data_IF_296621064546
#
_entry.id   IF_296621064546
#
_cell.length_a   1.000
_cell.length_b   1.000
_cell.length_c   1.000
_cell.angle_alpha   90.00
_cell.angle_beta   90.00
_cell.angle_gamma   90.00
#
_symmetry.space_group_name_H-M   'P 1'
#
loop_
_entity.id
_entity.type
_entity.pdbx_description
1 polymer ?
#
# COMPACT_ATOMS: atom_id res chain seq x y z
N UNK A 1 -1.64 7.22 9.58
CA UNK A 1 -1.11 8.20 9.90
C UNK A 1 0.75 8.02 9.57
N UNK A 2 1.58 7.00 9.55
CA UNK A 2 2.23 6.26 9.71
C UNK A 2 2.71 7.62 7.63
N UNK A 3 1.90 7.18 6.82
CA UNK A 3 2.23 7.89 5.80
C UNK A 3 2.45 9.06 5.69
N UNK A 4 2.50 9.88 6.44
CA UNK A 4 2.90 11.61 7.34
C UNK A 4 4.35 11.96 7.82
N UNK A 5 4.96 10.70 8.27
CA UNK A 5 6.24 11.15 8.63
C UNK A 5 6.47 10.86 7.95
N UNK A 6 7.73 12.08 7.92
CA UNK A 6 8.52 12.17 6.99
C UNK A 6 10.68 12.14 7.06
N UNK A 7 10.77 11.62 8.62
CA UNK A 7 12.05 11.25 9.07
C UNK A 7 11.84 10.21 9.30
N UNK A 8 13.05 9.31 9.62
CA UNK A 8 12.88 8.17 9.86
C UNK A 8 12.80 7.70 12.08
N UNK A 9 13.34 9.48 12.55
CA UNK A 9 13.38 9.27 13.84
C UNK A 9 12.01 9.42 14.52
N UNK A 10 11.09 10.00 13.63
CA UNK A 10 9.33 10.26 13.93
C UNK A 10 8.52 8.93 13.66
N UNK A 11 9.32 7.79 12.85
CA UNK A 11 9.05 6.88 12.51
C UNK A 11 9.25 6.02 13.82
N UNK A 12 10.44 5.97 14.14
CA UNK A 12 10.84 5.22 14.94
C UNK A 12 9.92 5.64 16.48
N UNK A 13 10.08 7.09 16.89
CA UNK A 13 9.42 7.62 17.90
C UNK A 13 8.05 6.61 18.08
N UNK A 14 6.93 6.68 16.84
CA UNK A 14 5.67 6.28 16.69
C UNK A 14 5.59 5.17 17.03
N UNK A 15 6.24 3.87 16.01
CA UNK A 15 6.56 2.94 16.52
C UNK A 15 6.77 2.59 18.06
N UNK A 16 7.28 3.21 19.06
CA UNK A 16 7.67 2.77 20.20
C UNK A 16 6.36 3.33 20.85
N UNK A 17 6.20 4.42 20.46
CA UNK A 17 4.69 4.82 21.44
C UNK A 17 3.57 3.87 21.23
N UNK A 18 3.82 3.08 19.67
CA UNK A 18 2.30 2.09 19.83
C UNK A 18 2.56 0.86 20.51
N UNK A 19 4.11 0.66 20.40
CA UNK A 19 4.17 -0.57 21.03
C UNK A 19 4.00 -0.40 22.72
N UNK A 20 4.24 0.38 23.01
CA UNK A 20 4.11 1.02 24.81
C UNK A 20 2.08 0.82 24.95
N UNK A 21 1.59 1.76 24.34
CA UNK A 21 0.29 1.36 24.31
C UNK A 21 -0.61 0.46 24.25
N UNK A 22 0.14 -0.60 23.05
CA UNK A 22 -0.21 -2.06 23.26
C UNK A 22 -0.10 -2.73 24.34
N UNK A 23 0.93 -2.60 24.66
CA UNK A 23 1.78 -3.43 26.17
C UNK A 23 0.73 -2.84 27.54
N UNK A 24 0.35 -1.47 27.32
CA UNK A 24 -0.53 -0.92 28.52
C UNK A 24 -1.64 -0.61 28.33
N UNK A 25 -2.35 -0.82 27.28
CA UNK A 25 -3.99 -1.55 27.10
C UNK A 25 -4.17 -2.86 26.56
N UNK A 26 -3.63 -3.60 25.77
CA UNK A 26 -3.89 -4.80 25.51
C UNK A 26 -3.17 -6.14 25.86
N UNK A 27 -2.22 -5.59 27.01
CA UNK A 27 -1.19 -6.52 27.39
C UNK A 27 -0.73 -7.79 25.90
N UNK A 28 -0.42 -7.21 25.10
CA UNK A 28 0.01 -7.91 24.37
C UNK A 28 1.48 -7.25 23.72
N UNK A 29 2.25 -8.32 23.27
CA UNK A 29 3.60 -7.62 22.67
C UNK A 29 3.17 -7.69 21.52
N UNK A 30 3.83 -6.54 21.05
CA UNK A 30 4.19 -6.36 19.20
C UNK A 30 4.08 -7.52 18.30
N UNK A 31 4.96 -8.35 18.54
CA UNK A 31 5.54 -9.39 18.24
C UNK A 31 4.36 -10.59 17.97
N UNK A 32 3.79 -10.34 18.93
CA UNK A 32 2.36 -11.33 19.35
C UNK A 32 1.36 -11.02 18.08
N UNK A 33 1.03 -9.71 17.74
CA UNK A 33 0.04 -9.46 17.04
C UNK A 33 0.44 -8.56 15.39
N UNK A 34 2.00 -8.59 15.51
CA UNK A 34 2.23 -7.85 14.00
C UNK A 34 3.21 -9.32 13.88
N UNK A 35 2.78 -10.22 12.84
CA UNK A 35 3.73 -11.55 12.35
C UNK A 35 4.46 -10.96 11.24
N UNK A 36 4.34 -10.14 10.86
CA UNK A 36 4.81 -9.33 9.34
C UNK A 36 4.41 -8.40 8.66
N UNK A 37 5.83 -7.23 8.34
CA UNK A 37 5.72 -6.28 7.81
C UNK A 37 6.19 -6.45 6.49
N UNK A 38 5.98 -4.94 5.70
CA UNK A 38 4.67 -3.86 6.14
C UNK A 38 3.41 -4.65 6.16
N UNK A 39 2.69 -3.91 6.79
CA UNK A 39 0.89 -4.66 6.87
C UNK A 39 0.30 -3.48 6.23
N UNK A 40 -0.06 -4.28 4.82
CA UNK A 40 -0.45 -4.44 3.88
C UNK A 40 -1.91 -4.49 3.34
N UNK A 41 -3.10 -4.17 3.75
CA UNK A 41 -4.42 -4.31 3.97
C UNK A 41 -4.92 -3.65 1.90
N UNK A 42 -5.83 -4.47 1.54
CA UNK A 42 -6.47 -4.70 0.30
C UNK A 42 -7.54 -4.97 0.16
N UNK A 43 -8.51 -5.36 -0.93
CA UNK A 43 -9.58 -6.48 -1.44
C UNK A 43 -9.54 -6.89 -2.59
N UNK A 44 -8.22 -6.50 -3.36
CA UNK A 44 -8.36 -7.33 -4.84
C UNK A 44 -6.59 -7.94 -4.71
N UNK A 45 -6.06 -8.85 -3.83
CA UNK A 45 -4.89 -9.32 -3.95
C UNK A 45 -5.89 -10.73 -4.51
N UNK A 46 -7.01 -11.22 -4.13
CA UNK A 46 -7.53 -12.63 -4.37
C UNK A 46 -8.71 -12.29 -4.87
N UNK A 47 -8.99 -12.88 -6.34
CA UNK A 47 -10.29 -12.82 -7.37
C UNK A 47 -11.53 -13.37 -6.33
N UNK A 48 -10.74 -14.30 -5.61
CA UNK A 48 -11.69 -15.58 -4.76
C UNK A 48 -12.06 -15.02 -3.87
N UNK A 49 -11.58 -13.98 -2.98
CA UNK A 49 -11.92 -13.40 -1.81
C UNK A 49 -11.69 -12.14 -2.04
N UNK A 50 -12.29 -10.68 -2.36
CA UNK A 50 -12.88 -9.91 -2.39
C UNK A 50 -12.58 -9.07 -1.62
N UNK A 51 -12.76 -9.43 -0.53
CA UNK A 51 -12.98 -8.70 1.25
C UNK A 51 -11.17 -8.20 1.51
N UNK A 52 -11.92 -6.83 2.12
CA UNK A 52 -10.49 -6.71 2.70
C UNK A 52 -9.94 -6.95 3.99
N UNK A 53 -8.56 -7.47 3.25
CA UNK A 53 -7.65 -8.28 4.59
C UNK A 53 -6.36 -8.28 4.70
N UNK A 54 -5.57 -8.52 5.43
CA UNK A 54 -4.24 -8.46 5.28
C UNK A 54 -3.52 -9.59 3.74
N UNK A 55 -2.38 -8.83 3.20
CA UNK A 55 -1.86 -9.46 2.60
C UNK A 55 -0.95 -10.07 3.20
N UNK A 56 -0.48 -11.57 3.18
CA UNK A 56 0.44 -12.42 4.05
C UNK A 56 1.31 -13.06 2.38
N UNK A 57 0.76 -13.02 0.91
CA UNK A 57 1.68 -13.34 0.43
C UNK A 57 1.65 -12.15 -1.02
N UNK A 58 3.62 -11.66 -0.71
CA UNK A 58 3.85 -10.46 -1.74
C UNK A 58 4.14 -10.10 -2.79
N UNK A 59 4.47 -12.26 -3.10
CA UNK A 59 4.82 -12.49 -4.35
C UNK A 59 3.16 -12.39 -5.10
N UNK A 60 2.31 -12.82 -4.72
CA UNK A 60 1.01 -13.14 -4.98
C UNK A 60 0.80 -11.54 -5.49
N UNK A 61 0.86 -10.68 -4.39
CA UNK A 61 0.57 -9.02 -4.74
C UNK A 61 0.85 -8.67 -5.57
N UNK A 62 2.36 -8.91 -5.95
CA UNK A 62 3.21 -8.29 -6.60
C UNK A 62 3.04 -8.88 -7.93
N UNK A 63 2.20 -9.81 -8.70
CA UNK A 63 1.87 -10.86 -9.74
C UNK A 63 0.68 -10.00 -10.26
N UNK A 64 -0.12 -10.01 -8.85
CA UNK A 64 -1.52 -9.38 -9.50
C UNK A 64 -1.48 -7.83 -10.09
N UNK A 65 -0.55 -6.84 -9.41
CA UNK A 65 0.24 -5.97 -9.93
C UNK A 65 0.59 -5.71 -11.65
N UNK A 66 1.20 -6.81 -11.26
CA UNK A 66 2.05 -7.13 -13.12
C UNK A 66 1.03 -7.03 -13.75
N UNK A 67 0.10 -8.34 -13.51
CA UNK A 67 -1.00 -8.17 -14.73
C UNK A 67 -1.81 -6.93 -14.48
N UNK A 68 -1.82 -5.86 -13.91
CA UNK A 68 -2.76 -5.33 -13.91
C UNK A 68 -2.09 -3.76 -14.22
N UNK A 69 -0.84 -3.91 -14.33
CA UNK A 69 -0.09 -2.86 -15.17
C UNK A 69 0.16 -3.03 -16.95
N UNK A 70 0.50 -4.73 -17.28
CA UNK A 70 -0.09 -5.30 -18.42
C UNK A 70 -1.53 -5.37 -19.14
N UNK A 71 -2.44 -5.05 -18.25
CA UNK A 71 -3.77 -4.56 -19.12
C UNK A 71 -4.02 -3.27 -19.17
N UNK A 72 -3.81 -2.84 -17.84
CA UNK A 72 -3.39 -1.08 -18.14
C UNK A 72 -2.97 -0.87 -19.60
N UNK A 73 -1.56 -0.83 -19.64
CA UNK A 73 -0.62 -0.91 -20.67
C UNK A 73 -1.18 -1.42 -21.93
N UNK A 74 -2.48 -2.25 -22.16
CA UNK A 74 -2.80 -2.93 -23.09
C UNK A 74 -4.22 -2.30 -23.89
N UNK A 75 -4.29 -1.30 -22.56
CA UNK A 75 -5.88 -0.55 -23.49
C UNK A 75 -5.07 1.34 -23.17
N UNK A 76 -3.98 1.26 -22.70
CA UNK A 76 -3.63 2.55 -22.72
C UNK A 76 -2.83 3.23 -24.13
N UNK A 77 -3.22 4.57 -24.37
CA UNK A 77 -2.67 5.39 -25.57
C UNK A 77 -0.78 5.13 -25.37
N UNK A 78 -0.15 5.15 -24.17
CA UNK A 78 0.73 5.36 -23.66
C UNK A 78 1.46 4.52 -22.90
N UNK A 79 2.02 2.99 -23.17
CA UNK A 79 2.39 2.37 -22.22
C UNK A 79 3.52 3.22 -21.17
N UNK A 80 3.41 1.91 -19.77
CA UNK A 80 4.10 2.78 -18.52
C UNK A 80 4.90 1.55 -18.38
N UNK A 81 5.95 2.12 -18.13
CA UNK A 81 7.28 0.67 -17.18
C UNK A 81 7.76 1.19 -15.93
N UNK A 82 6.75 0.41 -15.19
CA UNK A 82 6.92 0.40 -13.90
C UNK A 82 7.33 -0.63 -13.18
N UNK A 83 8.51 -0.61 -12.87
CA UNK A 83 9.29 -1.44 -11.95
C UNK A 83 8.08 -1.61 -10.17
N UNK A 84 7.53 -2.69 -10.25
CA UNK A 84 6.49 -3.22 -9.37
C UNK A 84 7.99 -3.78 -7.84
N UNK A 85 8.51 -2.90 -7.53
CA UNK A 85 9.43 -3.34 -5.94
C UNK A 85 8.22 -3.13 -5.06
N UNK A 86 8.49 -3.66 -3.61
CA UNK A 86 7.95 -3.64 -2.33
C UNK A 86 7.11 -2.40 -1.84
N UNK A 87 8.45 -1.01 -2.13
CA UNK A 87 7.69 -0.03 -1.99
C UNK A 87 6.49 0.64 -2.94
N UNK A 88 6.75 0.71 -4.13
CA UNK A 88 6.06 0.63 -5.31
C UNK A 88 4.41 -0.17 -4.95
N UNK A 89 4.77 -1.08 -4.24
CA UNK A 89 3.00 -2.02 -4.26
C UNK A 89 2.79 -1.49 -3.55
N UNK A 90 3.41 -1.13 -2.18
CA UNK A 90 2.50 -0.81 -0.87
C UNK A 90 1.90 1.03 -1.55
N UNK A 91 2.83 1.68 -1.84
CA UNK A 91 2.19 3.12 -2.26
C UNK A 91 0.97 2.65 -3.41
N UNK A 92 0.88 1.59 -4.13
CA UNK A 92 -0.38 1.47 -4.84
C UNK A 92 -1.38 1.41 -4.08
N UNK A 93 -0.83 0.13 -3.23
CA UNK A 93 -2.24 -0.22 -1.96
C UNK A 93 -2.64 0.73 -1.54
N UNK A 94 -1.85 1.80 -0.94
CA UNK A 94 -2.07 2.70 -0.40
C UNK A 94 -2.89 3.72 -1.11
N UNK A 95 -2.80 3.87 -2.56
CA UNK A 95 -3.56 4.61 -3.04
C UNK A 95 -5.14 3.98 -3.20
N UNK A 96 -4.82 3.00 -3.90
CA UNK A 96 -6.18 2.26 -4.25
C UNK A 96 -7.61 2.38 -2.54
N UNK A 97 -6.54 2.17 -1.33
CA UNK A 97 -7.44 2.35 -0.14
C UNK A 97 -8.12 3.33 0.12
N UNK A 98 -7.21 4.72 -0.10
CA UNK A 98 -7.82 6.06 -0.58
C UNK A 98 -9.41 6.25 -1.57
N UNK A 99 -8.48 5.51 -2.45
CA UNK A 99 -9.68 5.61 -3.44
C UNK A 99 -11.51 5.13 -3.37
N UNK A 100 -11.07 3.99 -2.56
CA UNK A 100 -12.12 2.81 -2.25
C UNK A 100 -13.09 3.94 -1.03
N UNK A 101 -12.45 4.81 -0.55
CA UNK A 101 -13.32 5.28 0.72
C UNK A 101 -14.15 5.99 0.50
N UNK A 102 -15.28 6.27 0.77
CA UNK A 102 -16.04 7.56 0.34
C UNK A 102 -15.76 9.01 0.94
N UNK A 103 -15.68 9.63 -0.12
CA UNK A 103 -15.06 10.66 -0.36
C UNK A 103 -13.19 10.99 -0.15
N UNK A 104 -12.83 10.03 -0.43
CA UNK A 104 -11.46 9.77 -0.10
C UNK A 104 -10.54 10.52 -1.12
N UNK A 105 -9.77 11.34 -0.68
CA UNK A 105 -8.74 12.32 -1.51
C UNK A 105 -7.29 11.68 -1.15
N UNK A 106 -6.65 12.13 -1.96
CA UNK A 106 -4.95 11.76 -1.73
C UNK A 106 -4.01 12.51 -2.53
N UNK A 107 -3.42 13.23 -1.31
CA UNK A 107 -2.05 14.30 -1.92
C UNK A 107 -1.00 13.75 -2.19
N UNK A 108 -0.44 12.75 -3.43
CA UNK A 108 1.00 12.12 -3.47
C UNK A 108 2.50 13.54 -3.84
N UNK A 109 3.09 13.99 -2.49
CA UNK A 109 3.90 14.83 -2.29
C UNK A 109 5.23 13.85 -2.52
N UNK A 110 6.37 14.69 -3.53
CA UNK A 110 7.45 13.75 -3.66
C UNK A 110 8.35 14.33 -4.82
N UNK A 111 9.75 14.41 -5.09
CA UNK A 111 10.54 15.09 -5.85
C UNK A 111 10.03 14.58 -7.00
N UNK A 112 10.38 15.37 -8.39
CA UNK A 112 10.13 15.03 -9.24
C UNK A 112 10.86 14.09 -9.95
N UNK A 113 10.21 13.08 -11.16
CA UNK A 113 10.98 11.56 -11.16
C UNK A 113 10.69 10.44 -10.30
N UNK A 114 9.89 10.54 -9.17
CA UNK A 114 9.73 10.00 -8.19
C UNK A 114 8.45 8.90 -8.41
N UNK A 115 8.03 8.35 -9.88
CA UNK A 115 7.00 7.70 -10.40
C UNK A 115 5.25 7.55 -9.48
N UNK A 116 5.50 9.19 -8.70
CA UNK A 116 4.12 9.32 -8.26
C UNK A 116 2.83 9.28 -9.27
N UNK A 117 2.95 9.99 -10.66
CA UNK A 117 2.03 10.21 -11.59
C UNK A 117 1.67 8.78 -12.00
N UNK A 118 2.65 7.98 -12.25
CA UNK A 118 2.40 6.56 -12.48
C UNK A 118 1.73 5.63 -11.91
N UNK A 119 2.79 5.21 -10.49
CA UNK A 119 1.66 5.12 -9.37
C UNK A 119 0.28 5.48 -9.10
N UNK A 120 0.05 6.53 -9.36
CA UNK A 120 -1.22 6.59 -9.26
C UNK A 120 -2.18 6.63 -10.37
N UNK A 121 -1.71 6.48 -11.54
CA UNK A 121 -2.43 5.96 -12.63
C UNK A 121 -2.74 4.63 -12.69
N UNK A 122 -1.90 3.81 -12.01
CA UNK A 122 -2.05 2.11 -12.40
C UNK A 122 -2.79 1.95 -11.02
N UNK A 123 -2.65 2.59 -9.58
CA UNK A 123 -3.83 2.62 -8.62
C UNK A 123 -5.09 2.99 -8.83
N UNK A 124 -5.53 4.46 -9.78
CA UNK A 124 -6.68 4.27 -10.30
C UNK A 124 -7.42 3.22 -10.93
N UNK A 125 -6.33 2.64 -11.92
CA UNK A 125 -6.97 1.46 -12.80
C UNK A 125 -7.29 0.12 -11.85
N UNK A 126 -6.73 0.09 -10.80
CA UNK A 126 -6.79 -0.91 -9.97
C UNK A 126 -7.94 -0.43 -9.09
N UNK A 127 -8.27 0.46 -8.87
CA UNK A 127 -9.72 0.71 -7.86
C UNK A 127 -10.44 0.59 -8.68
N UNK A 128 -10.74 1.06 -9.96
CA UNK A 128 -11.55 0.22 -10.87
C UNK A 128 -12.00 -1.12 -11.14
#
# INVERSE_FOLDING_TARGET
MWDRLINEEDNAWFNELLREKLQEHFKKQWSAVIKQEPLIFIDFADSKAPYYQQVVDYEQLNDVLKNRLMDYNSMAKRSMELVLFMAAAQHICRIVRVLKTPLGNSLLVGVGGSGRKSLASLATFVAE
#
